data_IF_650184569159
#
_entry.id   IF_650184569159
#
_cell.length_a   1.000
_cell.length_b   1.000
_cell.length_c   1.000
_cell.angle_alpha   90.00
_cell.angle_beta   90.00
_cell.angle_gamma   90.00
#
_symmetry.space_group_name_H-M   'P 1'
#
loop_
_entity.id
_entity.type
_entity.pdbx_description
1 polymer ?
#
# COMPACT_ATOMS: atom_id res chain seq x y z
N UNK A 1 2.75 10.95 -6.00
CA UNK A 1 1.48 11.44 -4.75
C UNK A 1 2.03 12.70 -4.47
N UNK A 2 1.44 13.74 -4.37
CA UNK A 2 1.78 14.49 -3.62
C UNK A 2 0.89 14.85 -2.48
N UNK A 3 1.44 15.55 -2.00
CA UNK A 3 0.80 15.90 -0.17
C UNK A 3 -0.01 16.95 -0.49
N UNK A 4 -0.88 17.16 -1.55
CA UNK A 4 -2.14 18.24 -1.98
C UNK A 4 -2.98 17.37 -2.71
N UNK A 5 -2.89 16.24 -2.57
CA UNK A 5 -3.68 14.94 -3.25
C UNK A 5 -5.28 15.28 -2.21
N UNK A 6 -6.31 15.69 -2.51
CA UNK A 6 -7.56 15.70 -1.71
C UNK A 6 -8.51 14.24 -1.66
N UNK A 7 -7.57 13.10 -2.76
CA UNK A 7 -8.71 12.05 -2.50
C UNK A 7 -8.19 11.19 -1.33
N UNK A 8 -6.91 11.64 -0.59
CA UNK A 8 -6.07 11.01 0.59
C UNK A 8 -6.98 10.94 1.53
N UNK A 9 -7.24 10.30 2.19
CA UNK A 9 -7.83 9.97 3.76
C UNK A 9 -7.61 9.65 5.16
N UNK A 10 -7.08 10.34 6.19
CA UNK A 10 -5.84 9.63 6.62
C UNK A 10 -6.92 9.45 7.79
N UNK A 11 -6.65 8.07 8.38
CA UNK A 11 -7.61 7.68 9.75
C UNK A 11 -6.68 7.38 10.53
N UNK A 12 -6.75 7.86 11.87
CA UNK A 12 -6.04 7.09 13.24
C UNK A 12 -6.98 6.60 13.78
N UNK A 13 -6.81 6.12 14.52
CA UNK A 13 -6.94 4.91 15.93
C UNK A 13 -6.64 5.86 16.88
N UNK A 14 -7.83 6.35 17.59
CA UNK A 14 -7.63 6.76 18.96
C UNK A 14 -7.32 5.59 20.22
N UNK A 15 -6.17 6.12 20.36
CA UNK A 15 -5.24 5.07 21.76
C UNK A 15 -4.02 6.08 22.38
N UNK A 16 -4.59 5.48 23.54
CA UNK A 16 -3.51 5.74 24.56
C UNK A 16 -1.91 5.12 24.58
N UNK A 17 -2.14 4.34 23.72
CA UNK A 17 0.00 3.63 23.27
C UNK A 17 0.23 4.51 21.92
N UNK A 18 1.47 4.52 22.38
CA UNK A 18 2.04 5.11 21.75
C UNK A 18 2.63 4.25 20.70
N UNK A 19 2.32 4.18 19.01
CA UNK A 19 2.40 3.91 17.98
C UNK A 19 3.71 3.97 17.32
N UNK A 20 4.93 2.78 18.06
CA UNK A 20 6.17 2.89 16.81
C UNK A 20 6.62 1.43 16.39
N UNK A 21 7.42 1.82 15.37
CA UNK A 21 8.15 0.57 14.92
C UNK A 21 10.00 1.30 14.63
N UNK A 22 10.24 -0.25 14.75
CA UNK A 22 12.00 0.18 14.59
C UNK A 22 12.10 0.22 13.25
N UNK A 23 12.55 0.79 12.35
CA UNK A 23 12.87 1.02 11.14
C UNK A 23 13.82 2.59 11.05
N UNK A 24 14.08 2.71 9.47
CA UNK A 24 14.85 3.65 9.42
C UNK A 24 13.49 4.94 8.58
N UNK A 25 13.37 5.82 9.13
CA UNK A 25 12.02 6.46 8.86
C UNK A 25 12.38 6.86 7.21
N UNK A 26 13.53 6.89 6.69
CA UNK A 26 13.76 7.65 5.47
C UNK A 26 13.02 6.62 4.42
N UNK A 27 13.89 5.27 4.57
CA UNK A 27 13.51 4.06 4.01
C UNK A 27 11.76 3.51 4.07
N UNK A 28 11.20 3.59 5.46
CA UNK A 28 9.49 3.33 5.42
C UNK A 28 8.69 4.35 4.22
N UNK A 29 9.11 5.63 4.71
CA UNK A 29 9.11 6.74 4.12
C UNK A 29 8.53 5.84 2.28
N UNK A 30 9.50 5.63 1.98
CA UNK A 30 9.69 5.17 0.34
C UNK A 30 9.23 4.18 0.08
N UNK A 31 8.85 3.58 0.87
CA UNK A 31 8.28 2.24 0.90
C UNK A 31 6.21 2.83 0.71
N UNK A 32 6.14 3.44 1.84
CA UNK A 32 4.84 3.85 2.09
C UNK A 32 4.40 4.69 1.18
N UNK A 33 5.09 5.92 0.77
CA UNK A 33 4.97 6.54 -0.30
C UNK A 33 4.20 5.96 -1.91
N UNK A 34 5.27 4.65 -2.08
CA UNK A 34 4.72 3.96 -2.88
C UNK A 34 3.81 3.04 -3.02
N UNK A 35 3.27 3.11 -1.88
CA UNK A 35 2.03 1.95 -1.61
C UNK A 35 1.10 3.10 -2.35
N UNK A 36 0.65 4.01 -1.92
CA UNK A 36 -0.29 5.41 -1.52
C UNK A 36 -0.11 6.09 -2.89
N UNK A 37 1.01 5.78 -3.65
CA UNK A 37 0.93 6.06 -4.86
C UNK A 37 0.79 5.00 -6.06
N UNK A 38 0.91 4.08 -5.91
CA UNK A 38 -0.20 3.27 -6.37
C UNK A 38 -1.62 3.27 -6.40
N UNK A 39 -1.89 3.18 -5.45
CA UNK A 39 -3.68 3.29 -4.88
C UNK A 39 -3.95 4.58 -5.57
N UNK A 40 -3.10 5.71 -5.42
CA UNK A 40 -3.62 6.47 -6.01
C UNK A 40 -3.93 7.02 -8.28
N UNK A 41 -2.82 6.21 -8.27
CA UNK A 41 -2.37 5.68 -9.92
C UNK A 41 -3.42 4.86 -10.58
N UNK A 42 -3.92 4.17 -9.99
CA UNK A 42 -4.65 3.23 -10.10
C UNK A 42 -6.35 3.32 -9.50
N UNK A 43 -6.87 4.27 -9.18
CA UNK A 43 -8.34 5.03 -8.72
C UNK A 43 -8.22 6.07 -8.84
N UNK A 44 -9.33 7.12 -9.41
CA UNK A 44 -9.59 8.08 -9.50
C UNK A 44 -10.49 8.53 -8.43
N UNK A 45 -10.92 7.21 -7.19
CA UNK A 45 -11.88 7.74 -5.92
C UNK A 45 -10.78 8.22 -4.71
N UNK A 46 -11.30 8.00 -3.78
CA UNK A 46 -10.86 8.09 -2.93
C UNK A 46 -10.18 6.96 -2.75
N UNK A 47 -8.58 7.06 -1.89
CA UNK A 47 -7.54 6.48 -0.90
C UNK A 47 -8.16 6.84 0.36
N UNK A 48 -7.99 5.45 1.36
CA UNK A 48 -8.21 5.93 2.95
C UNK A 48 -6.86 4.63 3.26
N UNK A 49 -6.61 5.93 4.02
CA UNK A 49 -5.60 5.31 4.98
C UNK A 49 -5.40 4.82 6.43
N UNK A 50 -5.80 4.06 7.22
CA UNK A 50 -5.62 3.72 8.69
C UNK A 50 -5.08 3.30 9.31
N UNK A 51 -3.91 3.96 10.24
CA UNK A 51 -3.35 3.20 11.07
C UNK A 51 -4.36 3.02 12.33
N UNK A 52 -3.97 1.66 12.74
CA UNK A 52 -4.50 1.01 14.25
C UNK A 52 -3.07 0.51 14.66
N UNK A 53 -3.63 0.03 16.15
CA UNK A 53 -3.37 -0.78 16.61
C UNK A 53 -4.37 -2.18 16.83
N UNK A 54 -3.90 -3.70 17.21
CA UNK A 54 -4.73 -4.88 17.05
C UNK A 54 -3.65 -5.88 17.21
N UNK A 55 -3.98 -6.74 18.39
CA UNK A 55 -3.06 -8.04 18.67
C UNK A 55 -1.08 -7.80 18.43
N UNK A 56 -1.15 -6.58 19.61
CA UNK A 56 -0.36 -6.39 19.77
C UNK A 56 0.98 -5.84 18.55
N UNK A 57 0.24 -5.26 17.61
CA UNK A 57 0.59 -5.18 16.45
C UNK A 57 0.61 -3.23 15.92
N UNK A 58 0.72 -2.56 15.34
CA UNK A 58 1.36 -1.82 14.08
C UNK A 58 0.82 -2.43 13.24
N UNK A 59 -0.80 -1.49 12.59
CA UNK A 59 -1.21 -1.71 11.53
C UNK A 59 -1.77 -0.84 10.35
N UNK A 60 -1.16 -0.52 8.88
CA UNK A 60 -1.29 0.10 8.17
C UNK A 60 -2.32 -0.51 6.75
N UNK A 61 -3.37 0.20 6.76
CA UNK A 61 -4.09 -0.33 5.60
C UNK A 61 -4.78 0.57 4.85
N UNK A 62 -4.22 0.65 3.65
CA UNK A 62 -3.96 2.03 2.43
C UNK A 62 -4.72 0.91 1.65
N UNK A 63 -6.49 1.23 1.55
CA UNK A 63 -7.59 0.82 0.82
C UNK A 63 -7.95 2.02 -0.24
N UNK A 64 -7.66 1.58 -1.85
CA UNK A 64 -8.42 2.34 -2.79
C UNK A 64 -9.63 1.86 -2.97
N UNK A 65 -10.29 2.31 -4.04
CA UNK A 65 -11.28 1.93 -5.28
C UNK A 65 -11.23 2.07 -6.67
N UNK A 66 -10.26 1.28 -7.12
CA UNK A 66 -9.69 1.49 -8.40
C UNK A 66 -9.82 0.28 -9.33
N UNK A 67 -9.20 -0.34 -10.04
CA UNK A 67 -9.24 -1.39 -10.62
C UNK A 67 -9.02 -2.80 -10.35
N UNK A 68 -8.25 -2.87 -9.43
CA UNK A 68 -8.65 -3.98 -8.42
C UNK A 68 -7.34 -4.74 -9.23
N UNK A 69 -7.15 -6.25 -8.71
CA UNK A 69 -5.83 -6.77 -9.28
C UNK A 69 -6.27 -8.29 -9.67
N UNK A 70 -6.43 -8.92 -10.71
CA UNK A 70 -6.52 -10.31 -10.76
C UNK A 70 -5.88 -11.19 -9.80
N UNK A 71 -6.94 -12.07 -9.41
CA UNK A 71 -6.27 -12.97 -8.04
C UNK A 71 -5.14 -13.34 -8.54
N UNK A 72 -5.16 -14.31 -9.86
CA UNK A 72 -3.83 -15.37 -10.12
C UNK A 72 -2.83 -14.40 -11.03
N UNK A 73 -2.95 -12.83 -10.64
CA UNK A 73 -2.12 -12.07 -10.58
C UNK A 73 -1.44 -11.68 -9.55
N UNK A 74 -1.98 -11.98 -8.17
CA UNK A 74 -1.44 -11.15 -6.94
C UNK A 74 -0.05 -11.24 -6.49
N UNK A 75 0.54 -12.70 -7.11
CA UNK A 75 1.58 -13.64 -6.48
C UNK A 75 2.56 -12.95 -7.11
N UNK A 76 2.34 -12.12 -8.27
CA UNK A 76 3.10 -11.41 -9.59
C UNK A 76 3.60 -10.01 -8.91
N UNK A 77 2.39 -9.49 -8.73
CA UNK A 77 2.90 -7.81 -8.30
C UNK A 77 4.23 -7.50 -8.25
N UNK A 78 4.87 -8.41 -6.66
CA UNK A 78 6.09 -8.03 -6.53
C UNK A 78 7.03 -8.04 -7.45
N UNK A 79 6.95 -8.42 -8.30
CA UNK A 79 8.41 -8.53 -9.25
C UNK A 79 8.52 -7.75 -9.96
N UNK A 80 10.03 -7.35 -9.75
CA UNK A 80 10.23 -6.37 -10.87
C UNK A 80 9.95 -6.37 -12.33
N UNK A 81 9.47 -5.08 -12.75
CA UNK A 81 8.95 -4.71 -13.99
C UNK A 81 7.89 -5.63 -14.17
N UNK A 82 7.03 -6.50 -13.24
CA UNK A 82 5.54 -6.88 -13.60
C UNK A 82 4.67 -5.92 -14.03
N UNK A 83 3.75 -5.85 -14.79
CA UNK A 83 2.52 -5.15 -14.48
C UNK A 83 0.98 -5.50 -14.94
N UNK A 84 0.23 -5.94 -14.31
CA UNK A 84 -1.06 -6.67 -13.79
C UNK A 84 -1.56 -6.28 -15.76
N UNK A 85 -1.87 -7.44 -16.16
CA UNK A 85 -2.60 -7.37 -17.46
C UNK A 85 -4.07 -6.02 -17.78
N UNK A 86 -4.25 -5.41 -16.85
CA UNK A 86 -5.48 -4.64 -16.56
C UNK A 86 -5.04 -3.12 -16.49
N UNK A 87 -3.35 -3.28 -16.26
CA UNK A 87 -3.03 -1.82 -15.97
C UNK A 87 -2.45 -1.03 -17.17
N UNK A 88 -2.79 -1.60 -18.66
CA UNK A 88 -2.04 -1.22 -19.79
C UNK A 88 -2.23 0.35 -20.20
N UNK A 89 -3.19 1.00 -19.76
CA UNK A 89 -3.47 2.53 -19.83
C UNK A 89 -2.81 3.31 -18.81
N UNK A 90 -2.30 2.68 -17.68
CA UNK A 90 -1.55 3.38 -16.59
C UNK A 90 0.23 3.26 -16.75
N UNK A 91 1.01 4.64 -16.41
CA UNK A 91 2.21 4.99 -16.26
C UNK A 91 2.73 4.48 -15.37
N UNK A 92 3.59 3.86 -15.37
CA UNK A 92 5.02 3.16 -14.57
C UNK A 92 5.90 2.05 -15.56
N UNK A 93 6.51 1.50 -14.53
CA UNK A 93 7.67 0.35 -14.76
C UNK A 93 7.72 -0.93 -14.01
N UNK A 94 6.61 -0.80 -13.03
CA UNK A 94 6.72 -2.06 -11.66
C UNK A 94 7.62 -2.34 -11.07
N UNK A 95 8.22 -1.20 -11.17
CA UNK A 95 9.37 -1.36 -9.48
C UNK A 95 9.16 -1.04 -8.27
N UNK A 96 7.94 -0.50 -7.93
CA UNK A 96 8.22 0.19 -7.10
C UNK A 96 7.34 -0.80 -5.77
N UNK A 97 6.75 -2.03 -6.69
CA UNK A 97 6.10 -2.75 -5.49
C UNK A 97 7.24 -3.89 -4.94
N UNK A 98 7.73 -3.92 -5.98
CA UNK A 98 9.15 -5.04 -5.51
C UNK A 98 10.07 -4.36 -4.43
N UNK A 99 10.45 -3.00 -4.74
CA UNK A 99 11.37 -2.26 -3.76
C UNK A 99 10.53 -2.10 -2.59
N UNK A 100 9.02 -2.12 -2.41
CA UNK A 100 8.56 -1.82 -1.04
C UNK A 100 8.22 -2.95 -0.57
N UNK A 101 8.25 -4.03 -1.15
CA UNK A 101 8.64 -5.75 -0.24
C UNK A 101 9.70 -5.66 0.11
N UNK A 102 11.15 -5.01 -0.48
CA UNK A 102 12.39 -5.38 -0.26
C UNK A 102 12.42 -4.83 1.24
N UNK A 103 11.88 -3.35 1.26
CA UNK A 103 11.97 -2.54 2.63
C UNK A 103 11.21 -3.33 3.43
N UNK A 104 9.95 -3.56 3.49
CA UNK A 104 8.85 -3.91 4.45
C UNK A 104 9.73 -5.43 4.96
N UNK A 105 9.69 -6.33 4.76
CA UNK A 105 10.44 -7.50 4.60
C UNK A 105 12.06 -7.15 5.72
N UNK A 106 12.82 -6.40 5.49
CA UNK A 106 14.13 -6.03 5.86
C UNK A 106 13.89 -5.54 6.93
N UNK A 107 12.67 -5.08 7.82
CA UNK A 107 11.91 -4.65 8.94
C UNK A 107 11.43 -5.88 9.70
N UNK A 108 11.35 -6.98 8.93
CA UNK A 108 10.21 -7.95 9.11
C UNK A 108 8.73 -7.79 9.91
N UNK A 109 8.42 -6.45 8.54
CA UNK A 109 6.95 -6.38 8.45
C UNK A 109 6.65 -7.62 7.96
N UNK A 110 5.38 -7.68 7.71
CA UNK A 110 4.19 -8.50 6.60
C UNK A 110 3.55 -7.45 6.03
N UNK A 111 3.39 -8.20 4.64
CA UNK A 111 2.07 -7.11 3.75
C UNK A 111 1.36 -8.19 3.22
N UNK A 112 0.08 -7.71 3.26
CA UNK A 112 -0.78 -8.87 2.38
C UNK A 112 -1.71 -7.39 1.70
N UNK A 113 -2.48 -8.52 0.86
CA UNK A 113 -3.12 -8.02 -0.23
C UNK A 113 -4.13 -8.69 -0.35
N UNK A 114 -5.22 -7.67 -0.80
CA UNK A 114 -6.96 -7.90 -0.53
C UNK A 114 -7.25 -7.29 -1.68
N UNK A 115 -7.73 -8.26 -3.46
CA UNK A 115 -8.05 -7.07 -4.06
C UNK A 115 -9.24 -7.76 -4.67
N UNK A 116 -10.13 -7.39 -5.48
CA UNK A 116 -10.58 -7.53 -6.38
C UNK A 116 -11.48 -6.69 -7.51
N UNK A 117 -11.36 -7.41 -8.39
CA UNK A 117 -11.31 -6.31 -9.88
C UNK A 117 -12.78 -5.34 -10.32
N UNK A 118 -12.35 -4.32 -10.55
CA UNK A 118 -13.28 -3.13 -10.42
C UNK A 118 -14.26 -2.57 -8.86
N UNK A 119 -13.40 -3.44 -8.24
CA UNK A 119 -14.22 -3.07 -6.44
C UNK A 119 -12.74 -2.71 -6.05
N UNK A 120 -11.51 -2.63 -5.77
CA UNK A 120 -10.31 -1.71 -5.47
C UNK A 120 -9.49 -2.45 -4.98
N UNK A 121 -7.89 -2.24 -4.17
CA UNK A 121 -7.22 -3.12 -3.48
C UNK A 121 -6.91 -2.45 -2.24
N UNK A 122 -6.70 -3.24 -1.23
CA UNK A 122 -6.86 -2.71 0.18
C UNK A 122 -5.05 -3.53 0.28
N UNK A 123 -3.69 -2.66 0.81
CA UNK A 123 -2.83 -3.38 1.15
C UNK A 123 -2.58 -3.34 2.63
N UNK A 124 -1.94 -4.16 3.49
CA UNK A 124 -1.69 -4.21 4.49
C UNK A 124 -0.70 -3.94 4.92
N UNK A 125 -0.10 -3.17 5.79
CA UNK A 125 1.06 -3.22 6.60
C UNK A 125 1.33 -3.48 7.76
N UNK A 126 2.00 -5.00 8.16
CA UNK A 126 1.48 -5.09 9.58
C UNK A 126 3.15 -5.13 10.24
N UNK A 127 3.32 -4.50 10.84
CA UNK A 127 4.66 -4.45 11.68
C UNK A 127 5.04 -4.97 12.95
#
# INVERSE_FOLDING_TARGET
MTASDERIHLHLEETDRQMTVKANPYLLKIALKNIIDNACKYSDKEVNVTLYWEQQQVILDIEDRGIGIPQEEIEHIFQSFYRGSNTRDYAGQGIGLSLTLKIISAYHAKLDIFSEIEKGTKVRVIF
#
